data_IF_760308059638
#
_entry.id   IF_760308059638
#
_cell.length_a   1.000
_cell.length_b   1.000
_cell.length_c   1.000
_cell.angle_alpha   90.00
_cell.angle_beta   90.00
_cell.angle_gamma   90.00
#
_symmetry.space_group_name_H-M   'P 1'
#
loop_
_entity.id
_entity.type
_entity.pdbx_description
1 polymer ?
#
# COMPACT_ATOMS: atom_id res chain seq x y z
N UNK A 1 45.94 0.80 15.92
CA UNK A 1 44.57 1.02 14.33
C UNK A 1 43.36 0.10 14.85
N UNK A 2 43.35 -1.19 15.45
CA UNK A 2 42.11 -2.32 15.49
C UNK A 2 41.18 -1.12 16.81
N UNK A 3 42.07 -0.86 17.35
CA UNK A 3 40.74 0.32 18.50
C UNK A 3 39.94 0.91 18.06
N UNK A 4 40.85 2.25 17.22
CA UNK A 4 40.00 3.28 16.06
C UNK A 4 39.20 2.51 15.29
N UNK A 5 38.70 1.30 14.79
CA UNK A 5 38.21 0.74 13.74
C UNK A 5 37.07 0.49 14.72
N UNK A 6 37.12 -0.40 16.03
CA UNK A 6 36.17 -0.80 16.99
C UNK A 6 35.53 0.36 17.35
N UNK A 7 36.15 1.86 17.75
CA UNK A 7 35.29 3.01 18.15
C UNK A 7 34.48 3.19 16.93
N UNK A 8 34.88 3.08 16.00
CA UNK A 8 34.46 3.55 14.45
C UNK A 8 32.95 2.69 14.09
N UNK A 9 33.07 1.35 14.43
CA UNK A 9 31.99 0.58 14.40
C UNK A 9 30.61 0.85 15.50
N UNK A 10 31.56 0.71 16.70
CA UNK A 10 30.14 1.31 17.59
C UNK A 10 29.77 2.45 17.28
N UNK A 11 30.38 3.94 16.98
CA UNK A 11 29.48 5.34 16.61
C UNK A 11 28.99 4.57 15.52
N UNK A 12 29.27 3.97 14.71
CA UNK A 12 27.77 4.25 13.41
C UNK A 12 27.05 2.90 13.59
N UNK A 13 26.99 2.10 14.51
CA UNK A 13 26.21 1.45 14.72
C UNK A 13 24.90 2.06 15.96
N UNK A 14 26.02 3.05 16.96
CA UNK A 14 24.81 4.07 17.80
C UNK A 14 23.78 4.90 16.69
N UNK A 15 24.75 5.13 15.85
CA UNK A 15 24.25 6.58 14.96
C UNK A 15 22.61 5.91 14.27
N UNK A 16 23.37 4.59 13.63
CA UNK A 16 22.48 3.93 12.73
C UNK A 16 21.23 3.51 13.51
N UNK A 17 21.30 2.76 14.73
CA UNK A 17 19.95 2.57 15.33
C UNK A 17 19.03 4.02 15.78
N UNK A 18 19.78 4.90 16.43
CA UNK A 18 19.03 5.88 16.51
C UNK A 18 18.05 7.49 15.25
N UNK A 19 19.23 6.80 14.26
CA UNK A 19 18.27 7.42 12.90
C UNK A 19 16.93 6.32 12.59
N UNK A 20 17.53 4.91 12.61
CA UNK A 20 16.38 4.76 12.14
C UNK A 20 15.33 4.33 12.82
N UNK A 21 15.25 4.38 14.16
CA UNK A 21 13.85 4.65 15.05
C UNK A 21 13.63 6.21 14.71
N UNK A 22 14.03 7.50 14.30
CA UNK A 22 13.66 8.57 14.22
C UNK A 22 12.88 8.76 12.66
N UNK A 23 12.89 7.76 12.27
CA UNK A 23 12.89 7.37 10.69
C UNK A 23 11.30 6.93 10.76
N UNK A 24 11.16 5.38 11.39
CA UNK A 24 10.38 4.94 11.94
C UNK A 24 9.25 5.73 12.73
N UNK A 25 9.43 6.36 13.92
CA UNK A 25 8.77 7.92 14.27
C UNK A 25 7.57 8.58 13.74
N UNK A 26 8.26 8.87 11.88
CA UNK A 26 7.97 9.55 10.84
C UNK A 26 7.12 8.98 10.05
N UNK A 27 6.72 7.59 10.67
CA UNK A 27 6.20 6.59 9.63
C UNK A 27 6.98 6.04 8.38
N UNK A 28 8.10 6.02 8.08
CA UNK A 28 9.10 5.29 7.17
C UNK A 28 9.38 4.21 7.51
N UNK A 29 9.24 3.23 6.14
CA UNK A 29 10.06 1.51 6.37
C UNK A 29 11.33 1.57 5.93
N UNK A 30 12.03 2.61 5.04
CA UNK A 30 13.03 2.47 4.84
C UNK A 30 14.31 2.51 6.16
N UNK A 31 14.98 1.55 5.54
CA UNK A 31 16.57 1.33 6.54
C UNK A 31 17.21 2.37 6.61
N UNK A 32 17.32 3.36 6.92
CA UNK A 32 18.72 4.84 7.25
C UNK A 32 19.82 4.21 7.49
N UNK A 33 19.85 2.98 8.32
CA UNK A 33 21.25 2.69 9.05
C UNK A 33 22.22 3.04 8.45
N UNK A 34 22.60 2.30 7.40
CA UNK A 34 23.95 2.54 6.43
C UNK A 34 24.42 3.54 6.22
N UNK A 35 23.29 4.51 5.77
CA UNK A 35 23.28 5.75 5.70
C UNK A 35 23.66 6.45 6.97
N UNK A 36 23.58 6.30 7.81
CA UNK A 36 23.75 7.15 8.92
C UNK A 36 24.66 6.49 9.69
N UNK A 37 25.70 4.88 9.20
CA UNK A 37 26.85 4.60 9.66
C UNK A 37 27.73 5.47 9.06
N UNK A 38 27.55 5.62 7.87
CA UNK A 38 28.87 6.76 7.33
C UNK A 38 28.79 8.09 7.28
N UNK A 39 27.51 8.48 7.35
CA UNK A 39 27.52 10.21 7.42
C UNK A 39 27.25 10.84 8.78
N UNK A 40 26.82 9.78 9.75
CA UNK A 40 26.74 9.99 11.17
C UNK A 40 25.71 11.08 11.44
N UNK A 41 26.04 12.27 11.96
CA UNK A 41 25.37 13.27 12.45
C UNK A 41 24.83 14.50 11.03
N UNK A 42 25.01 14.02 9.90
CA UNK A 42 24.63 14.55 8.94
C UNK A 42 23.22 13.99 8.28
N UNK A 43 23.37 12.78 8.37
CA UNK A 43 21.78 12.01 8.41
C UNK A 43 20.85 12.46 9.45
N UNK A 44 21.64 12.26 10.61
CA UNK A 44 20.50 12.33 11.93
C UNK A 44 19.52 13.82 11.31
N UNK A 45 20.88 14.95 10.92
CA UNK A 45 20.38 16.38 11.04
C UNK A 45 19.01 15.90 9.65
N UNK A 46 19.25 15.73 8.24
CA UNK A 46 18.60 15.22 7.66
C UNK A 46 17.16 14.33 7.50
N UNK A 47 17.24 13.43 8.54
CA UNK A 47 16.07 12.73 9.32
C UNK A 47 15.30 13.64 10.05
N UNK A 48 15.72 14.56 10.71
CA UNK A 48 15.04 15.62 11.16
C UNK A 48 14.15 16.59 10.65
N UNK A 49 14.87 17.25 9.50
CA UNK A 49 14.13 18.19 8.79
C UNK A 49 13.41 17.29 7.78
N UNK A 50 13.19 15.55 7.69
CA UNK A 50 12.26 15.05 6.88
C UNK A 50 10.75 15.49 7.94
N UNK A 51 9.86 16.06 6.93
CA UNK A 51 8.29 15.98 7.39
C UNK A 51 7.79 14.61 7.62
N UNK A 52 7.02 13.92 8.87
CA UNK A 52 5.80 13.35 9.43
C UNK A 52 5.15 12.65 7.97
N UNK A 53 5.27 11.68 7.82
CA UNK A 53 4.39 11.21 7.06
C UNK A 53 3.00 11.57 7.65
N UNK A 54 1.98 12.05 7.43
CA UNK A 54 0.89 11.85 7.62
C UNK A 54 -0.55 11.06 6.71
N UNK A 55 -0.70 10.15 7.09
CA UNK A 55 -1.91 9.17 6.16
C UNK A 55 -2.56 9.68 6.17
N UNK A 56 -3.02 10.18 5.41
CA UNK A 56 -5.13 10.67 5.22
C UNK A 56 -5.75 9.77 4.78
N UNK A 57 -6.18 9.04 5.65
CA UNK A 57 -7.55 8.32 5.18
C UNK A 57 -8.71 8.94 4.46
N UNK A 58 -8.89 9.04 3.11
CA UNK A 58 -10.48 10.23 2.84
C UNK A 58 -11.67 8.39 2.91
N UNK A 59 -12.30 8.75 4.01
CA UNK A 59 -13.49 7.46 3.86
C UNK A 59 -14.40 8.09 2.76
N UNK A 60 -14.21 8.66 1.98
CA UNK A 60 -15.36 8.71 1.08
C UNK A 60 -15.15 8.86 -0.09
N UNK A 61 -15.60 7.62 -0.65
CA UNK A 61 -15.34 6.99 -2.42
C UNK A 61 -16.74 7.71 -2.77
N UNK A 62 -16.76 9.05 -3.31
CA UNK A 62 -17.40 9.24 -4.71
C UNK A 62 -16.81 10.81 -5.03
N UNK A 63 -15.48 11.11 -5.65
CA UNK A 63 -15.22 11.81 -6.61
C UNK A 63 -14.46 12.83 -5.34
N UNK A 64 -13.18 12.16 -5.31
CA UNK A 64 -11.63 13.92 -4.93
C UNK A 64 -10.76 12.49 -4.52
N UNK A 65 -9.78 13.61 -4.86
CA UNK A 65 -8.23 13.09 -4.42
C UNK A 65 -8.32 11.93 -3.33
N UNK A 66 -7.73 10.98 -2.86
CA UNK A 66 -6.48 10.64 -1.81
C UNK A 66 -5.17 10.34 -2.66
N UNK A 67 -3.98 10.87 -1.99
CA UNK A 67 -2.90 10.18 -1.77
C UNK A 67 -2.61 9.33 -0.42
N UNK A 68 -3.40 8.10 -0.70
CA UNK A 68 -2.78 6.84 0.03
C UNK A 68 -1.87 6.56 -0.23
N UNK A 69 -0.84 7.14 0.14
CA UNK A 69 1.27 6.50 0.19
C UNK A 69 0.75 5.17 0.92
N UNK A 70 0.29 4.39 -0.09
CA UNK A 70 0.46 2.88 0.42
C UNK A 70 1.66 2.37 1.39
N UNK A 71 1.98 2.00 2.39
CA UNK A 71 2.87 2.01 3.05
C UNK A 71 2.82 0.11 2.42
N UNK A 72 4.39 0.14 1.67
CA UNK A 72 4.76 -1.13 1.39
C UNK A 72 5.31 -1.66 2.16
N UNK A 73 4.92 -2.70 3.05
CA UNK A 73 4.82 -3.29 3.37
C UNK A 73 5.13 -4.65 2.53
N UNK A 74 6.50 -5.41 2.15
CA UNK A 74 6.73 -6.61 1.35
C UNK A 74 5.46 -7.61 1.34
N UNK A 75 4.34 -7.97 2.69
CA UNK A 75 3.60 -9.10 2.47
C UNK A 75 2.18 -8.08 1.57
N UNK A 76 2.21 -6.80 1.44
CA UNK A 76 1.00 -6.52 0.56
C UNK A 76 1.28 -6.62 -0.80
N UNK A 77 2.10 -7.16 -1.41
CA UNK A 77 2.20 -7.50 -3.04
C UNK A 77 1.69 -9.28 -3.67
N UNK A 78 1.65 -9.81 -2.41
CA UNK A 78 0.60 -11.03 -2.55
C UNK A 78 -1.10 -10.84 -2.45
N UNK A 79 -1.28 -10.08 -1.37
CA UNK A 79 -3.02 -9.58 -0.92
C UNK A 79 -3.15 -8.88 -1.86
N UNK A 80 -2.61 -8.17 -3.06
CA UNK A 80 -3.39 -6.92 -3.62
C UNK A 80 -3.38 -8.10 -4.91
N UNK A 81 -2.99 -8.66 -5.11
CA UNK A 81 -3.04 -9.83 -6.73
C UNK A 81 -4.11 -10.49 -6.09
N UNK A 82 -4.30 -11.54 -4.46
CA UNK A 82 -5.38 -12.25 -3.94
C UNK A 82 -6.73 -11.23 -4.54
N UNK A 83 -6.44 -10.13 -3.74
CA UNK A 83 -7.60 -9.33 -3.35
C UNK A 83 -8.10 -9.09 -4.78
N UNK A 84 -7.50 -8.62 -6.15
CA UNK A 84 -7.88 -8.30 -7.38
C UNK A 84 -8.17 -9.42 -7.82
N UNK A 85 -7.79 -10.86 -7.69
CA UNK A 85 -8.63 -11.94 -8.00
C UNK A 85 -10.04 -12.53 -7.54
N UNK A 86 -10.31 -11.74 -6.16
CA UNK A 86 -11.14 -11.71 -5.32
C UNK A 86 -12.06 -10.90 -5.53
N UNK A 87 -11.80 -9.35 -5.86
CA UNK A 87 -12.72 -8.41 -6.50
C UNK A 87 -13.23 -8.51 -7.78
N UNK A 88 -12.35 -8.95 -8.43
CA UNK A 88 -12.73 -9.90 -9.80
C UNK A 88 -13.71 -10.69 -10.17
N UNK A 89 -13.92 -11.42 -9.20
CA UNK A 89 -14.06 -12.96 -8.66
C UNK A 89 -15.86 -12.27 -8.13
N UNK A 90 -15.88 -11.80 -6.85
CA UNK A 90 -17.29 -11.09 -6.46
C UNK A 90 -17.67 -9.74 -7.31
N UNK A 91 -16.85 -9.14 -8.38
CA UNK A 91 -18.17 -8.46 -9.44
C UNK A 91 -18.17 -9.39 -10.50
N UNK A 92 -17.95 -10.63 -10.40
CA UNK A 92 -18.31 -11.84 -11.49
C UNK A 92 -19.63 -12.14 -10.53
N UNK A 93 -19.33 -12.19 -9.55
CA UNK A 93 -20.77 -12.79 -8.36
C UNK A 93 -22.16 -11.93 -8.41
N UNK A 94 -21.82 -10.57 -8.52
CA UNK A 94 -22.94 -9.65 -8.82
C UNK A 94 -24.03 -9.95 -9.65
N UNK A 95 -25.01 -10.75 -9.58
CA UNK A 95 -25.77 -10.80 -10.28
C UNK A 95 -26.62 -9.72 -10.59
N UNK A 96 -27.37 -10.01 -12.43
CA UNK A 96 -28.21 -8.72 -12.41
C UNK A 96 -29.51 -9.07 -12.47
N UNK A 97 -30.57 -7.92 -12.12
CA UNK A 97 -31.80 -8.50 -12.22
C UNK A 97 -32.45 -8.11 -13.62
N UNK A 98 -33.24 -8.94 -14.10
CA UNK A 98 -33.88 -8.80 -15.35
C UNK A 98 -35.01 -7.42 -15.30
N UNK A 99 -34.81 -6.78 -16.54
CA UNK A 99 -35.80 -5.70 -16.55
C UNK A 99 -37.44 -6.15 -16.86
N UNK A 100 -37.22 -6.82 -17.80
CA UNK A 100 -38.75 -7.83 -18.21
C UNK A 100 -39.20 -8.40 -17.45
N UNK A 101 -38.72 -9.17 -17.08
CA UNK A 101 -39.44 -10.24 -16.28
C UNK A 101 -38.81 -10.32 -14.87
N UNK A 102 -37.98 -9.88 -14.30
CA UNK A 102 -37.72 -9.59 -13.08
C UNK A 102 -36.64 -10.38 -12.08
N UNK A 103 -36.47 -11.54 -12.73
CA UNK A 103 -35.78 -12.73 -12.37
C UNK A 103 -34.22 -12.32 -12.84
N UNK A 104 -33.53 -12.57 -11.08
CA UNK A 104 -32.53 -12.64 -11.29
C UNK A 104 -31.16 -13.79 -11.67
N UNK A 105 -30.55 -13.34 -12.70
CA UNK A 105 -29.44 -13.84 -12.73
C UNK A 105 -27.91 -13.52 -12.43
N UNK A 106 -27.39 -14.69 -13.35
CA UNK A 106 -26.06 -14.59 -12.23
C UNK A 106 -24.94 -13.43 -13.37
N UNK A 107 -23.74 -12.78 -12.77
CA UNK A 107 -23.31 -12.08 -12.82
C UNK A 107 -22.45 -12.42 -14.67
N UNK A 108 -22.45 -13.54 -14.77
CA UNK A 108 -21.42 -13.96 -16.20
C UNK A 108 -22.66 -14.33 -17.32
N UNK A 109 -23.83 -14.08 -16.82
CA UNK A 109 -25.35 -14.59 -17.26
C UNK A 109 -25.39 -13.61 -18.60
N UNK A 110 -25.28 -13.76 -20.10
CA UNK A 110 -25.17 -12.71 -20.67
C UNK A 110 -26.77 -12.33 -21.26
N UNK A 111 -27.54 -13.56 -21.29
CA UNK A 111 -29.00 -14.14 -21.62
C UNK A 111 -29.63 -13.87 -20.28
N UNK A 112 -31.01 -13.54 -20.19
CA UNK A 112 -32.11 -13.93 -19.18
C UNK A 112 -33.13 -15.28 -19.89
N UNK A 113 -33.48 -16.24 -18.55
CA UNK A 113 -34.37 -17.02 -19.22
C UNK A 113 -35.91 -16.56 -20.03
N UNK A 114 -36.26 -15.91 -19.59
CA UNK A 114 -36.72 -15.04 -20.38
C UNK A 114 -36.88 -14.52 -22.29
N UNK A 115 -35.37 -14.43 -22.41
CA UNK A 115 -34.94 -14.36 -23.52
C UNK A 115 -33.97 -12.84 -24.03
N UNK A 116 -34.56 -12.09 -22.72
CA UNK A 116 -33.82 -10.85 -22.55
C UNK A 116 -32.11 -11.19 -22.51
N UNK A 117 -31.82 -10.05 -23.56
CA UNK A 117 -29.77 -9.95 -23.48
C UNK A 117 -29.55 -8.69 -23.04
N UNK A 118 -28.31 -8.18 -21.76
CA UNK A 118 -27.54 -7.35 -21.65
C UNK A 118 -26.62 -6.94 -22.87
N UNK A 119 -26.27 -7.79 -23.17
CA UNK A 119 -25.36 -7.23 -24.01
C UNK A 119 -25.78 -6.38 -25.19
N UNK A 120 -27.51 -6.06 -25.58
CA UNK A 120 -28.09 -5.33 -25.94
C UNK A 120 -27.32 -5.61 -27.85
N UNK A 121 -26.95 -6.43 -28.48
CA UNK A 121 -27.41 -6.62 -29.55
C UNK A 121 -28.22 -7.98 -30.31
N UNK A 122 -29.52 -7.35 -30.67
CA UNK A 122 -30.79 -8.31 -31.56
C UNK A 122 -30.53 -9.59 -30.87
#
# INVERSE_FOLDING_TARGET
MVWFLLLFCIHGYICGKIVNRIIEDKGRTEDWFLWAFFFGVYVIIAALLLPKVEIYINEDENYFGSDESVVAHSDTYKNFEDSKKMIAAAELSKGWNCPVCGDMNAGHAGTCSCGYSVAGNM
#
